data_IF_310038456652
#
_entry.id   IF_310038456652
#
_cell.length_a   1.000
_cell.length_b   1.000
_cell.length_c   1.000
_cell.angle_alpha   90.00
_cell.angle_beta   90.00
_cell.angle_gamma   90.00
#
_symmetry.space_group_name_H-M   'P 1'
#
loop_
_entity.id
_entity.type
_entity.pdbx_description
1 polymer ?
#
# COMPACT_ATOMS: atom_id res chain seq x y z
N UNK A 1 -14.80 -10.84 2.83
CA UNK A 1 -14.42 -11.57 3.74
C UNK A 1 -13.15 -11.94 3.95
N UNK A 2 -12.27 -11.82 4.40
CA UNK A 2 -10.71 -11.54 4.27
C UNK A 2 -10.61 -13.22 4.93
N UNK A 3 -11.28 -13.33 6.14
CA UNK A 3 -11.49 -14.93 6.84
C UNK A 3 -11.55 -16.11 6.15
N UNK A 4 -11.96 -15.93 4.92
CA UNK A 4 -12.05 -16.95 3.65
C UNK A 4 -11.21 -17.23 2.85
N UNK A 5 -9.91 -16.16 3.07
CA UNK A 5 -8.64 -16.14 2.14
C UNK A 5 -7.53 -16.68 2.99
N UNK A 6 -6.28 -17.16 2.51
CA UNK A 6 -5.01 -17.84 2.23
C UNK A 6 -4.08 -16.99 1.55
N UNK A 7 -3.49 -16.66 1.93
CA UNK A 7 -2.09 -16.12 1.14
C UNK A 7 -1.69 -17.28 0.69
N UNK A 8 -1.42 -17.30 -0.80
CA UNK A 8 -0.83 -18.05 -1.77
C UNK A 8 0.76 -17.32 -2.65
N UNK A 9 1.10 -16.35 -1.65
CA UNK A 9 2.40 -15.90 -2.33
C UNK A 9 3.48 -16.78 -1.57
N UNK A 10 3.51 -17.65 -0.72
CA UNK A 10 4.78 -18.16 0.22
C UNK A 10 5.73 -19.61 -0.88
N UNK A 11 4.93 -20.05 -2.04
CA UNK A 11 5.67 -20.68 -3.04
C UNK A 11 6.90 -19.70 -4.33
N UNK A 12 6.68 -18.59 -3.83
CA UNK A 12 7.34 -17.41 -4.84
C UNK A 12 8.48 -16.81 -4.08
N UNK A 13 8.43 -16.64 -2.17
CA UNK A 13 9.16 -15.96 -2.14
C UNK A 13 10.88 -16.97 -2.44
N UNK A 14 10.85 -18.32 -2.59
CA UNK A 14 11.91 -18.92 -2.85
C UNK A 14 12.19 -18.46 -4.30
N UNK A 15 11.53 -18.02 -5.15
CA UNK A 15 12.12 -17.82 -6.19
C UNK A 15 11.90 -16.17 -7.29
N UNK A 16 12.04 -15.41 -5.83
CA UNK A 16 11.82 -14.02 -6.08
C UNK A 16 13.52 -13.20 -5.43
N UNK A 17 13.64 -12.45 -5.78
CA UNK A 17 14.91 -11.64 -5.14
C UNK A 17 14.31 -10.18 -4.94
N UNK A 18 13.30 -9.67 -6.06
CA UNK A 18 12.88 -8.72 -5.76
C UNK A 18 11.33 -8.20 -5.58
N UNK A 19 10.97 -8.08 -4.91
CA UNK A 19 9.37 -7.88 -4.43
C UNK A 19 9.14 -6.14 -4.62
N UNK A 20 8.27 -5.95 -5.60
CA UNK A 20 7.49 -4.85 -5.68
C UNK A 20 5.91 -5.00 -5.02
N UNK A 21 5.62 -4.07 -4.01
CA UNK A 21 4.41 -4.14 -3.23
C UNK A 21 3.52 -2.86 -3.62
N UNK A 22 2.20 -3.26 -4.38
CA UNK A 22 1.51 -1.85 -4.34
C UNK A 22 0.02 -2.59 -4.13
N UNK A 23 0.02 -3.23 -3.33
CA UNK A 23 -1.38 -3.99 -2.62
C UNK A 23 -1.95 -3.33 -1.18
N UNK A 24 -3.27 -3.21 -1.79
CA UNK A 24 -4.07 -2.22 -0.81
C UNK A 24 -4.18 -3.30 0.29
N UNK A 25 -3.70 -3.26 1.51
CA UNK A 25 -3.66 -4.22 2.70
C UNK A 25 -4.93 -3.73 3.73
N UNK A 26 -5.56 -4.78 4.40
CA UNK A 26 -6.59 -4.07 6.17
C UNK A 26 -5.79 -5.18 7.10
N UNK A 27 -6.19 -4.75 7.75
CA UNK A 27 -5.54 -6.09 9.42
C UNK A 27 -6.45 -7.25 8.94
N UNK A 28 -7.74 -7.32 8.38
CA UNK A 28 -8.30 -8.24 8.57
C UNK A 28 -7.90 -9.50 7.31
N UNK A 29 -7.26 -9.01 6.17
CA UNK A 29 -6.41 -9.73 5.24
C UNK A 29 -5.06 -10.02 5.55
N UNK A 30 -4.49 -11.65 4.93
CA UNK A 30 -3.42 -12.23 4.99
C UNK A 30 -2.36 -11.08 4.32
N UNK A 31 -1.30 -11.24 4.88
CA UNK A 31 -0.18 -10.44 4.41
C UNK A 31 0.24 -11.48 3.45
N UNK A 32 1.31 -10.88 2.31
CA UNK A 32 1.94 -11.93 1.43
C UNK A 32 2.89 -12.59 2.26
N UNK A 33 3.21 -12.47 2.89
CA UNK A 33 4.44 -13.37 4.60
C UNK A 33 4.22 -12.69 5.54
N UNK A 34 4.78 -13.25 6.54
CA UNK A 34 4.87 -13.04 8.04
C UNK A 34 6.45 -12.92 8.17
N UNK A 35 6.84 -11.97 8.73
CA UNK A 35 8.05 -11.73 9.79
C UNK A 35 9.09 -13.17 10.06
N UNK A 36 8.42 -14.25 10.73
CA UNK A 36 8.93 -15.32 10.95
C UNK A 36 9.17 -16.11 9.51
N UNK A 37 8.57 -15.95 8.34
CA UNK A 37 9.20 -16.69 7.10
C UNK A 37 10.02 -16.10 7.00
N UNK A 38 10.72 -14.97 6.98
CA UNK A 38 11.99 -14.08 6.10
C UNK A 38 13.03 -14.84 6.89
N UNK A 39 13.10 -15.10 8.25
CA UNK A 39 14.29 -16.14 8.56
C UNK A 39 14.75 -17.78 7.95
N UNK A 40 13.33 -17.73 7.47
CA UNK A 40 13.69 -19.44 6.74
C UNK A 40 14.69 -19.33 5.33
N UNK A 41 15.30 -20.71 4.83
CA UNK A 41 16.33 -20.80 4.26
C UNK A 41 15.58 -20.45 2.49
N UNK A 42 14.15 -20.66 2.74
CA UNK A 42 13.13 -20.64 1.41
C UNK A 42 12.94 -19.09 1.30
N UNK A 43 13.54 -18.08 1.73
CA UNK A 43 12.69 -16.83 1.76
C UNK A 43 14.01 -15.94 1.39
N UNK A 44 14.11 -15.98 -0.50
CA UNK A 44 15.25 -15.17 -0.77
C UNK A 44 15.13 -14.34 -1.03
N UNK A 45 13.70 -13.28 -1.09
CA UNK A 45 13.92 -11.93 -1.33
C UNK A 45 14.77 -11.04 -0.33
N UNK A 46 15.53 -10.08 -1.13
CA UNK A 46 16.42 -9.56 -0.97
C UNK A 46 15.91 -7.81 -0.95
N UNK A 47 15.39 -7.67 -1.71
CA UNK A 47 14.51 -6.34 -2.01
C UNK A 47 13.15 -6.31 -2.11
N UNK A 48 12.98 -5.38 -1.47
CA UNK A 48 11.45 -4.88 -1.47
C UNK A 48 10.94 -3.26 -1.54
N UNK A 49 10.49 -3.57 -2.74
CA UNK A 49 10.16 -2.05 -3.07
C UNK A 49 8.66 -1.89 -2.48
N UNK A 50 8.55 -0.89 -1.48
CA UNK A 50 7.04 -0.97 -0.92
C UNK A 50 6.39 0.45 -1.10
N UNK A 51 5.99 0.10 -2.18
CA UNK A 51 5.04 2.25 -3.14
C UNK A 51 3.80 1.60 -2.33
N UNK A 52 3.05 0.72 -1.46
CA UNK A 52 1.95 1.45 -0.17
C UNK A 52 2.53 1.84 0.98
N UNK A 53 3.78 1.28 1.42
CA UNK A 53 4.04 2.46 2.43
C UNK A 53 3.55 2.49 3.87
N UNK A 54 2.79 1.47 4.08
CA UNK A 54 2.25 1.44 5.77
C UNK A 54 2.70 0.78 6.50
N UNK A 55 3.12 1.44 7.30
CA UNK A 55 4.32 0.85 8.04
C UNK A 55 3.97 -0.45 9.13
N UNK A 56 4.40 -1.46 9.29
CA UNK A 56 3.85 -2.57 9.48
C UNK A 56 2.65 -3.36 8.90
N UNK A 57 2.67 -2.69 7.80
CA UNK A 57 1.39 -3.26 7.04
C UNK A 57 1.56 -4.05 5.97
N UNK A 58 1.13 -4.05 5.12
CA UNK A 58 1.39 -5.43 3.86
C UNK A 58 2.46 -5.98 3.60
N UNK A 59 3.59 -5.25 3.94
CA UNK A 59 4.75 -5.75 4.05
C UNK A 59 5.31 -5.46 5.25
N UNK A 60 5.40 -6.71 6.32
CA UNK A 60 5.75 -6.67 7.65
C UNK A 60 7.03 -5.91 8.61
N UNK A 61 8.10 -6.15 7.53
CA UNK A 61 9.26 -5.22 7.39
C UNK A 61 9.36 -3.76 7.21
N UNK A 62 7.98 -2.79 6.52
CA UNK A 62 8.45 -2.01 7.07
C UNK A 62 8.11 -1.16 8.19
N UNK A 63 9.63 -0.28 8.52
CA UNK A 63 9.82 -0.19 9.85
C UNK A 63 9.26 1.63 9.93
N UNK A 64 8.71 2.16 8.63
CA UNK A 64 8.70 3.45 7.97
C UNK A 64 9.33 4.24 6.72
N UNK A 65 8.32 5.36 6.36
CA UNK A 65 8.89 5.69 5.22
C UNK A 65 10.15 6.61 5.97
N UNK A 66 11.00 6.57 4.08
CA UNK A 66 12.17 7.44 3.79
C UNK A 66 11.57 8.46 2.70
N UNK A 67 13.06 9.21 2.66
CA UNK A 67 12.72 10.07 1.71
C UNK A 67 13.16 9.98 0.75
N UNK A 68 13.26 10.53 -0.71
CA UNK A 68 13.85 10.46 -2.26
C UNK A 68 14.89 10.56 -1.85
N UNK A 69 16.36 11.48 -1.50
CA UNK A 69 17.45 11.69 -1.72
C UNK A 69 18.26 10.21 -0.59
N UNK A 70 17.19 9.67 -0.11
CA UNK A 70 17.81 8.43 1.16
C UNK A 70 16.17 7.20 1.42
N UNK A 71 16.44 6.88 0.72
CA UNK A 71 14.96 5.69 0.45
C UNK A 71 15.07 4.26 0.82
N UNK A 72 16.50 4.15 0.70
CA UNK A 72 16.53 3.06 1.32
C UNK A 72 17.04 2.03 2.65
N UNK A 73 16.31 1.62 3.56
CA UNK A 73 17.42 1.11 5.02
C UNK A 73 17.26 -0.56 4.79
N UNK A 74 17.76 -0.87 5.37
CA UNK A 74 18.61 -2.47 5.61
C UNK A 74 17.17 -3.21 6.78
N UNK A 75 17.23 -3.75 6.75
CA UNK A 75 16.17 -4.84 7.84
C UNK A 75 17.14 -6.26 8.54
N UNK A 76 17.51 -6.37 9.33
CA UNK A 76 17.97 -7.48 9.83
C UNK A 76 17.04 -8.60 10.01
N UNK A 77 17.56 -9.86 9.05
CA UNK A 77 16.63 -10.83 8.89
C UNK A 77 16.38 -11.64 10.30
N UNK A 78 17.58 -11.51 11.39
CA UNK A 78 17.00 -12.19 12.41
C UNK A 78 16.47 -11.14 13.70
N UNK A 79 17.28 -9.92 13.62
CA UNK A 79 16.39 -9.06 14.73
C UNK A 79 15.23 -8.41 14.45
N UNK A 80 15.17 -7.80 13.16
CA UNK A 80 13.91 -7.26 12.76
C UNK A 80 14.52 -5.68 12.73
N UNK A 81 15.62 -4.82 12.84
CA UNK A 81 16.16 -3.96 13.36
C UNK A 81 16.59 -3.25 12.35
N UNK A 82 16.29 -1.80 12.07
CA UNK A 82 16.37 -1.42 11.09
C UNK A 82 17.98 -1.35 11.09
N UNK A 83 18.94 -1.43 10.21
CA UNK A 83 20.17 -1.28 9.53
C UNK A 83 20.85 -0.49 8.19
N UNK A 84 22.01 -0.33 8.28
CA UNK A 84 22.59 0.32 6.72
C UNK A 84 22.20 -1.19 5.83
N UNK A 85 21.83 -0.29 4.50
CA UNK A 85 20.97 -0.87 3.63
C UNK A 85 22.75 -1.92 2.35
N UNK A 86 22.14 -2.76 1.95
CA UNK A 86 23.28 -3.72 1.15
C UNK A 86 23.89 -4.78 2.13
N UNK A 87 23.41 -5.26 3.36
CA UNK A 87 24.12 -5.91 4.08
C UNK A 87 23.61 -7.34 3.75
N UNK A 88 24.80 -8.39 3.93
CA UNK A 88 24.68 -9.82 3.53
C UNK A 88 23.50 -10.55 4.72
N UNK A 89 22.98 -9.93 5.78
CA UNK A 89 22.04 -10.19 6.30
C UNK A 89 21.00 -9.41 6.59
N UNK A 90 20.47 -8.76 5.72
CA UNK A 90 19.56 -7.68 5.48
C UNK A 90 18.59 -7.75 4.12
N UNK A 91 17.76 -7.51 4.72
CA UNK A 91 16.44 -7.57 3.30
C UNK A 91 16.22 -5.48 3.43
N UNK A 92 16.93 -4.85 1.95
CA UNK A 92 16.71 -3.39 1.82
C UNK A 92 15.01 -3.34 1.58
N UNK A 93 14.94 -2.27 2.00
CA UNK A 93 13.14 -1.80 2.06
C UNK A 93 13.40 -0.47 1.60
N UNK A 94 12.53 -0.60 0.35
CA UNK A 94 12.47 1.58 -0.16
C UNK A 94 11.16 1.28 -0.09
N UNK A 95 11.24 2.16 0.88
CA UNK A 95 9.49 2.89 1.40
C UNK A 95 9.41 4.61 1.22
N UNK A 96 9.08 5.07 0.61
CA UNK A 96 9.57 6.78 0.16
C UNK A 96 7.61 6.91 -0.04
N UNK A 97 7.33 7.75 1.16
CA UNK A 97 5.98 8.52 1.39
C UNK A 97 5.22 9.06 0.34
N UNK A 98 4.30 9.03 -0.17
CA UNK A 98 3.76 9.95 -1.03
C UNK A 98 4.09 10.39 -2.60
N UNK A 99 4.59 9.02 -3.25
CA UNK A 99 5.48 8.65 -4.27
C UNK A 99 4.85 9.81 -5.35
N UNK A 100 3.76 10.57 -5.36
CA UNK A 100 3.50 11.37 -6.67
C UNK A 100 3.88 12.76 -6.69
N UNK A 101 4.20 13.07 -5.24
CA UNK A 101 4.60 14.71 -4.95
C UNK A 101 6.43 14.46 -5.22
N UNK A 102 6.87 13.40 -6.07
CA UNK A 102 8.17 12.93 -6.66
C UNK A 102 8.20 13.89 -7.87
N UNK A 103 7.09 13.66 -8.52
CA UNK A 103 6.31 13.62 -9.81
C UNK A 103 5.24 14.55 -9.83
N UNK A 104 5.38 15.79 -9.02
CA UNK A 104 3.96 16.52 -9.34
C UNK A 104 3.70 16.95 -9.97
N UNK A 105 4.32 17.37 -11.42
CA UNK A 105 3.81 17.81 -12.39
C UNK A 105 2.82 16.72 -13.14
N UNK A 106 3.81 15.63 -13.84
CA UNK A 106 2.94 14.46 -14.02
C UNK A 106 1.66 13.68 -13.40
N UNK A 107 2.18 13.75 -12.16
CA UNK A 107 1.26 13.22 -11.03
C UNK A 107 -0.30 13.97 -11.24
N UNK A 108 -0.09 15.40 -11.32
CA UNK A 108 -1.08 16.58 -11.41
C UNK A 108 -1.66 16.40 -12.79
N UNK A 109 -1.08 16.50 -13.91
CA UNK A 109 -1.49 16.74 -15.06
C UNK A 109 -2.51 15.08 -15.56
N UNK A 110 -1.95 13.81 -15.19
CA UNK A 110 -2.56 12.64 -15.40
C UNK A 110 -3.23 12.48 -14.33
N UNK A 111 -3.92 12.98 -13.59
CA UNK A 111 -5.14 13.23 -12.38
C UNK A 111 -6.30 13.70 -13.41
N UNK A 112 -5.71 15.24 -13.40
CA UNK A 112 -6.82 16.02 -14.01
C UNK A 112 -7.01 15.71 -15.81
N UNK A 113 -6.27 15.06 -16.35
CA UNK A 113 -6.77 14.32 -17.63
C UNK A 113 -8.18 12.90 -17.09
N UNK A 114 -7.58 12.31 -16.16
CA UNK A 114 -8.29 11.85 -15.82
C UNK A 114 -9.90 11.99 -15.34
N UNK A 115 -10.02 13.17 -14.37
CA UNK A 115 -10.77 13.59 -14.38
C UNK A 115 -11.76 14.63 -14.93
N UNK A 116 -11.03 15.33 -15.70
CA UNK A 116 -11.93 15.39 -17.02
C UNK A 116 -12.63 14.77 -18.22
N UNK A 117 -12.08 13.85 -18.39
CA UNK A 117 -12.64 11.91 -19.02
C UNK A 117 -13.31 11.45 -18.52
N UNK A 118 -13.48 11.45 -16.98
CA UNK A 118 -14.21 10.67 -16.73
C UNK A 118 -15.68 10.72 -15.71
N UNK A 119 -14.97 11.88 -15.66
CA UNK A 119 -15.93 12.50 -14.02
C UNK A 119 -16.75 13.91 -14.17
N UNK A 120 -16.15 14.79 -14.73
CA UNK A 120 -16.38 15.85 -14.75
C UNK A 120 -17.75 16.33 -15.51
N UNK A 121 -17.93 15.50 -16.70
CA UNK A 121 -19.31 16.07 -17.25
C UNK A 121 -20.34 15.26 -16.37
N UNK A 122 -20.49 14.66 -15.18
CA UNK A 122 -21.18 13.86 -14.78
C UNK A 122 -21.64 14.58 -13.65
N UNK A 123 -20.26 15.13 -12.96
CA UNK A 123 -20.50 16.45 -11.79
C UNK A 123 -21.11 17.91 -12.35
N UNK A 124 -21.30 18.12 -13.38
CA UNK A 124 -21.32 18.82 -14.16
C UNK A 124 -23.00 18.58 -13.83
N UNK A 125 -23.80 17.39 -14.91
CA UNK A 125 -24.89 17.32 -14.62
C UNK A 125 -25.94 16.82 -13.17
N UNK A 126 -24.48 17.17 -12.05
CA UNK A 126 -25.19 17.04 -11.06
C UNK A 126 -26.00 15.33 -10.54
N UNK A 127 -25.63 14.16 -11.40
CA UNK A 127 -25.96 13.14 -11.04
C UNK A 127 -25.43 11.59 -11.92
N UNK A 128 -25.02 11.04 -11.33
CA UNK A 128 -24.54 9.49 -11.96
C UNK A 128 -24.36 8.95 -11.46
N UNK A 129 -24.25 7.32 -11.97
CA UNK A 129 -23.74 6.69 -10.87
C UNK A 129 -22.57 6.16 -10.28
N UNK A 130 -21.37 6.78 -11.17
CA UNK A 130 -19.88 7.29 -10.57
C UNK A 130 -20.23 8.14 -9.62
N UNK A 131 -20.82 9.45 -9.92
CA UNK A 131 -21.11 10.38 -8.32
C UNK A 131 -21.73 10.04 -7.41
N UNK A 132 -22.73 8.76 -8.01
CA UNK A 132 -23.83 8.81 -6.77
C UNK A 132 -22.71 7.56 -5.93
N UNK A 133 -21.92 6.19 -6.14
CA UNK A 133 -21.30 5.45 -6.01
C UNK A 133 -20.07 6.65 -4.77
N UNK A 134 -19.25 7.31 -5.38
CA UNK A 134 -18.13 8.35 -4.88
C UNK A 134 -18.83 9.39 -3.71
N UNK A 135 -19.89 9.41 -3.75
CA UNK A 135 -20.70 10.59 -2.59
C UNK A 135 -20.32 9.65 -1.62
N UNK A 136 -19.51 10.13 -0.50
CA UNK A 136 -19.27 9.55 0.98
C UNK A 136 -20.56 10.55 1.88
N UNK A 137 -20.92 11.46 1.52
CA UNK A 137 -22.02 12.29 2.19
C UNK A 137 -23.16 12.99 1.65
N UNK A 138 -24.28 12.84 1.74
CA UNK A 138 -25.01 13.68 1.35
C UNK A 138 -26.23 14.22 2.48
N UNK A 139 -26.23 15.52 2.16
CA UNK A 139 -27.45 15.90 2.74
C UNK A 139 -27.10 15.45 4.92
N UNK A 140 -25.75 15.82 4.83
CA UNK A 140 -24.96 15.86 6.40
C UNK A 140 -25.39 13.79 7.07
N UNK A 141 -25.78 13.39 5.79
CA UNK A 141 -25.50 11.76 6.31
C UNK A 141 -24.89 10.58 5.72
N UNK A 142 -23.66 10.02 5.72
CA UNK A 142 -23.43 9.06 4.94
C UNK A 142 -24.47 8.59 4.21
N UNK A 143 -23.47 8.48 2.74
CA UNK A 143 -24.28 7.54 1.48
C UNK A 143 -24.30 5.92 2.31
N UNK A 144 -25.04 4.45 1.33
CA UNK A 144 -25.10 3.66 1.96
C UNK A 144 -24.01 2.87 1.54
N UNK A 145 -22.89 3.56 0.22
CA UNK A 145 -21.53 2.61 -0.02
C UNK A 145 -20.71 3.13 0.96
N UNK A 146 -20.89 4.19 2.09
CA UNK A 146 -20.04 4.25 3.17
C UNK A 146 -20.30 4.31 4.05
N UNK A 147 -21.28 3.29 4.48
CA UNK A 147 -21.62 2.91 6.00
C UNK A 147 -20.79 2.51 6.92
N UNK A 148 -19.97 1.70 6.36
CA UNK A 148 -18.71 1.33 7.20
C UNK A 148 -18.08 2.54 7.92
N UNK A 149 -18.02 3.92 7.58
CA UNK A 149 -17.65 5.08 8.09
C UNK A 149 -18.58 5.18 9.39
N UNK A 150 -19.62 4.93 9.74
CA UNK A 150 -19.94 5.17 10.93
C UNK A 150 -19.80 5.46 11.91
N UNK A 151 -18.80 4.27 12.52
CA UNK A 151 -18.01 4.58 13.46
C UNK A 151 -16.89 5.56 13.34
N UNK A 152 -16.05 5.72 12.49
CA UNK A 152 -15.44 7.11 12.66
C UNK A 152 -16.20 8.11 12.73
N UNK A 153 -17.54 8.78 11.69
CA UNK A 153 -18.02 9.78 11.89
C UNK A 153 -18.92 10.10 12.89
N UNK A 154 -18.68 9.03 13.92
CA UNK A 154 -19.59 9.00 15.40
C UNK A 154 -21.16 9.02 15.07
N UNK A 155 -21.33 8.33 14.22
CA UNK A 155 -22.68 8.09 14.24
C UNK A 155 -23.49 6.45 14.30
#
# INVERSE_FOLDING_TARGET
YPLKYRCLFSPYTSQTDILMNGVYWDKNVPRLFEKNEVTTENFIIQTIADITDDSGGSVPLNLGDQTIEDPVYGVDRNTFQKTVPYLSNSIDIMAVGNLPNELPRDASRYFGEQLIKFVLEDLVKGSSPIIDKATIVKQGALTEYFSYLKEYAGQ
#
